data_IF_320955431232
#
_entry.id   IF_320955431232
#
_cell.length_a   1.000
_cell.length_b   1.000
_cell.length_c   1.000
_cell.angle_alpha   90.00
_cell.angle_beta   90.00
_cell.angle_gamma   90.00
#
_symmetry.space_group_name_H-M   'P 1'
#
loop_
_entity.id
_entity.type
_entity.pdbx_description
1 polymer ?
#
# COMPACT_ATOMS: atom_id res chain seq x y z
N UNK A 1 -10.15 13.55 15.05
CA UNK A 1 -8.76 14.36 14.26
C UNK A 1 -8.93 13.51 13.02
N UNK A 2 -8.19 12.34 13.07
CA UNK A 2 -8.32 11.81 11.76
C UNK A 2 -9.42 12.04 10.29
N UNK A 3 -10.68 11.54 10.58
CA UNK A 3 -11.89 11.44 10.23
C UNK A 3 -11.85 12.66 9.42
N UNK A 4 -11.64 13.90 10.00
CA UNK A 4 -12.13 15.25 9.58
C UNK A 4 -11.01 15.90 8.81
N UNK A 5 -9.63 15.20 8.96
CA UNK A 5 -8.63 15.25 7.58
C UNK A 5 -8.34 14.64 6.31
N UNK A 6 -9.61 13.28 6.64
CA UNK A 6 -9.76 12.73 5.53
C UNK A 6 -10.62 13.16 5.09
N UNK A 7 -11.82 13.78 5.62
CA UNK A 7 -13.22 14.63 4.72
C UNK A 7 -12.54 16.18 4.39
N UNK A 8 -11.27 16.42 4.98
CA UNK A 8 -10.68 17.85 4.31
C UNK A 8 -10.24 17.27 2.65
N UNK A 9 -9.56 16.36 3.32
CA UNK A 9 -8.78 15.47 1.86
C UNK A 9 -9.63 15.65 0.56
N UNK A 10 -10.80 14.50 0.98
CA UNK A 10 -11.63 13.96 -0.24
C UNK A 10 -12.84 15.39 -0.66
N UNK A 11 -12.95 16.94 0.04
CA UNK A 11 -13.74 17.77 -0.20
C UNK A 11 -12.41 18.90 -1.00
N UNK A 12 -10.81 18.68 -0.94
CA UNK A 12 -10.10 19.06 -1.64
C UNK A 12 -10.03 18.26 -3.11
N UNK A 13 -10.28 17.31 -3.28
CA UNK A 13 -10.17 16.16 -4.42
C UNK A 13 -9.18 15.15 -4.11
N UNK A 14 -7.99 15.26 -3.13
CA UNK A 14 -7.08 14.85 -2.34
C UNK A 14 -7.42 13.65 -2.52
N UNK A 15 -7.00 12.43 -2.67
CA UNK A 15 -6.40 11.11 -2.46
C UNK A 15 -6.52 10.67 -1.03
N UNK A 16 -6.28 9.90 -0.30
CA UNK A 16 -5.89 10.00 1.17
C UNK A 16 -5.44 7.83 1.13
N UNK A 17 -4.69 7.70 2.09
CA UNK A 17 -4.30 6.32 2.12
C UNK A 17 -4.26 5.91 4.04
N UNK A 18 -4.22 5.23 4.31
CA UNK A 18 -3.99 5.21 6.34
C UNK A 18 -3.51 3.66 6.32
N UNK A 19 -2.73 3.25 7.36
CA UNK A 19 -1.91 2.18 7.81
C UNK A 19 -3.24 1.80 8.77
N UNK A 20 -4.04 1.10 9.34
CA UNK A 20 -4.32 0.80 10.20
C UNK A 20 -4.10 -0.07 11.43
N UNK A 21 -3.18 -0.73 11.63
CA UNK A 21 -2.73 -1.70 12.53
C UNK A 21 -1.50 -0.43 13.32
N UNK A 22 -1.44 0.93 12.86
CA UNK A 22 -0.67 2.23 13.92
C UNK A 22 -1.51 3.01 14.77
N UNK A 23 -3.19 2.70 13.89
CA UNK A 23 -4.24 3.42 14.45
C UNK A 23 -5.03 2.91 16.01
N UNK A 24 -4.61 1.15 15.97
CA UNK A 24 -5.28 0.65 16.86
C UNK A 24 -3.91 0.23 17.69
N UNK A 25 -2.60 0.74 17.52
CA UNK A 25 -1.67 0.35 18.16
C UNK A 25 -1.64 0.44 20.04
N UNK A 26 -1.54 -0.75 20.71
CA UNK A 26 -1.45 0.02 22.47
C UNK A 26 -2.98 -0.46 23.00
N UNK A 27 -3.88 -0.72 22.27
CA UNK A 27 -5.53 -0.82 22.06
C UNK A 27 -5.96 -2.51 22.59
N UNK A 28 -6.62 -2.70 23.68
CA UNK A 28 -7.59 -4.00 23.31
C UNK A 28 -8.46 -4.13 22.13
N UNK A 29 -8.84 -5.31 21.57
CA UNK A 29 -9.58 -5.78 20.69
C UNK A 29 -9.65 -5.21 19.18
N UNK A 30 -8.16 -4.75 19.09
CA UNK A 30 -7.69 -4.24 17.93
C UNK A 30 -7.91 -4.39 16.10
N UNK A 31 -9.00 -5.39 16.06
CA UNK A 31 -9.44 -5.95 15.06
C UNK A 31 -11.02 -5.19 14.97
N UNK A 32 -11.33 -5.14 15.67
CA UNK A 32 -12.79 -4.07 16.20
C UNK A 32 -12.59 -2.84 15.88
N UNK A 33 -11.41 -2.10 16.35
CA UNK A 33 -11.59 -0.72 16.04
C UNK A 33 -10.78 -0.54 14.82
N UNK A 34 -10.30 -1.37 14.28
CA UNK A 34 -9.52 -1.31 12.94
C UNK A 34 -10.62 -1.42 11.68
N UNK A 35 -11.82 -2.51 11.82
CA UNK A 35 -13.10 -2.49 11.49
C UNK A 35 -13.33 -1.02 11.44
N UNK A 36 -13.85 -0.38 12.57
CA UNK A 36 -14.92 0.65 12.71
C UNK A 36 -14.03 1.95 11.74
N UNK A 37 -12.70 1.96 12.70
CA UNK A 37 -12.51 3.03 11.91
C UNK A 37 -12.09 3.10 9.98
N UNK A 38 -12.08 1.83 9.79
CA UNK A 38 -12.17 1.85 8.35
C UNK A 38 -13.67 1.59 8.00
N UNK A 39 -14.52 1.87 8.18
CA UNK A 39 -15.66 1.90 7.85
C UNK A 39 -16.15 3.74 7.87
N UNK A 40 -15.84 4.10 9.19
CA UNK A 40 -15.77 5.62 8.94
C UNK A 40 -15.31 6.17 8.39
N UNK A 41 -13.66 5.85 7.70
CA UNK A 41 -13.05 6.00 6.83
C UNK A 41 -13.48 6.08 5.30
N UNK A 42 -14.12 5.44 5.01
CA UNK A 42 -14.47 5.53 3.78
C UNK A 42 -15.78 5.81 3.81
N UNK A 43 -16.66 5.86 4.48
CA UNK A 43 -17.85 6.90 4.46
C UNK A 43 -17.15 8.32 3.92
N UNK A 44 -16.13 8.63 4.73
CA UNK A 44 -15.38 10.45 5.19
C UNK A 44 -14.76 10.42 3.33
N UNK A 45 -14.28 9.32 2.80
CA UNK A 45 -14.34 9.32 1.36
C UNK A 45 -12.80 8.80 1.42
N UNK A 46 -12.13 8.03 2.55
CA UNK A 46 -10.47 7.14 2.14
C UNK A 46 -10.79 6.60 1.13
N UNK A 47 -9.78 6.82 0.02
CA UNK A 47 -9.30 6.52 -0.98
C UNK A 47 -8.64 4.95 -1.10
N UNK A 48 -7.61 4.46 0.08
CA UNK A 48 -7.09 3.14 0.55
C UNK A 48 -6.52 2.55 2.18
N UNK A 49 -6.80 1.79 2.25
CA UNK A 49 -6.03 1.06 3.94
C UNK A 49 -5.20 0.26 3.07
N UNK A 50 -4.41 0.35 4.13
CA UNK A 50 -3.26 -0.76 4.19
C UNK A 50 -3.65 -1.55 5.00
N UNK A 51 -4.32 -2.74 5.55
CA UNK A 51 -4.69 -3.62 6.62
C UNK A 51 -4.05 -4.64 6.61
N UNK A 52 -4.54 -5.97 7.82
CA UNK A 52 -4.38 -7.41 7.61
C UNK A 52 -5.84 -7.63 7.31
N UNK A 53 -4.87 -9.03 6.23
CA UNK A 53 -6.29 -9.42 5.70
C UNK A 53 -6.71 -10.69 6.20
N UNK A 54 -5.94 -10.84 7.20
CA UNK A 54 -6.31 -12.31 8.04
C UNK A 54 -7.33 -11.65 9.45
N UNK A 55 -7.68 -10.33 9.20
CA UNK A 55 -9.06 -10.16 10.13
C UNK A 55 -10.54 -10.09 9.64
N UNK A 56 -10.96 -11.57 10.16
CA UNK A 56 -12.03 -11.57 9.12
C UNK A 56 -13.44 -10.22 9.44
N UNK A 57 -13.30 -9.84 10.55
CA UNK A 57 -13.95 -8.77 10.94
C UNK A 57 -14.08 -7.60 10.24
N UNK A 58 -12.94 -6.98 9.93
CA UNK A 58 -12.34 -5.70 8.86
C UNK A 58 -12.36 -6.29 7.76
N UNK A 59 -11.99 -7.52 7.11
CA UNK A 59 -12.58 -7.80 5.57
C UNK A 59 -14.08 -8.21 5.70
N UNK A 60 -14.55 -8.46 6.32
CA UNK A 60 -16.18 -8.33 6.44
C UNK A 60 -16.93 -6.77 5.97
N UNK A 61 -16.46 -5.98 7.09
CA UNK A 61 -16.85 -4.69 6.87
C UNK A 61 -16.18 -4.03 5.99
N UNK A 62 -14.97 -4.08 5.14
CA UNK A 62 -14.61 -3.55 3.63
C UNK A 62 -15.80 -4.16 2.77
N UNK A 63 -15.90 -5.29 2.90
CA UNK A 63 -16.91 -5.96 2.02
C UNK A 63 -17.82 -5.09 1.64
N UNK A 64 -19.09 -5.51 3.50
CA UNK A 64 -20.21 -4.72 3.27
C UNK A 64 -20.32 -2.82 2.57
N UNK A 65 -19.29 -2.44 3.08
CA UNK A 65 -18.82 -0.99 3.02
C UNK A 65 -18.68 -0.66 1.10
N UNK A 66 -17.99 -1.93 0.35
CA UNK A 66 -17.84 -1.41 -0.77
C UNK A 66 -19.09 -2.13 -1.73
N UNK A 67 -19.62 -3.08 -1.04
CA UNK A 67 -20.79 -3.37 -1.59
C UNK A 67 -22.23 -1.93 -1.80
N UNK A 68 -22.26 -1.46 -0.61
CA UNK A 68 -23.15 -0.19 -0.14
C UNK A 68 -22.70 0.61 -1.01
N UNK A 69 -21.47 0.87 -1.73
CA UNK A 69 -20.50 2.13 -2.46
C UNK A 69 -20.93 2.00 -3.60
N UNK A 70 -22.09 0.33 -4.01
CA UNK A 70 -21.70 0.29 -5.46
C UNK A 70 -20.58 0.07 -5.89
N UNK A 71 -19.22 -0.33 -5.46
CA UNK A 71 -17.84 -0.64 -6.17
C UNK A 71 -17.68 -2.10 -6.22
N UNK A 72 -17.38 -2.40 -7.49
CA UNK A 72 -16.63 -3.20 -7.43
C UNK A 72 -15.52 -3.86 -6.96
N UNK A 73 -15.60 -5.02 -6.07
CA UNK A 73 -13.93 -5.75 -6.03
C UNK A 73 -13.48 -6.25 -6.96
N UNK A 74 -12.08 -5.92 -7.45
CA UNK A 74 -11.02 -6.50 -8.10
C UNK A 74 -11.14 -7.49 -7.34
N UNK A 75 -11.16 -9.06 -7.77
CA UNK A 75 -11.02 -10.13 -7.27
C UNK A 75 -8.91 -10.53 -7.63
N UNK A 76 -8.70 -9.97 -5.60
CA UNK A 76 -7.15 -10.40 -6.22
C UNK A 76 -6.98 -11.96 -5.42
N UNK A 77 -6.55 -12.84 -6.19
CA UNK A 77 -6.74 -13.95 -6.03
C UNK A 77 -5.03 -14.08 -5.00
N UNK A 78 -4.97 -14.11 -4.00
CA UNK A 78 -3.89 -14.23 -2.84
C UNK A 78 -3.04 -15.68 -3.28
N UNK A 79 -1.70 -15.17 -3.52
CA UNK A 79 -0.65 -16.71 -3.63
C UNK A 79 -0.97 -17.54 -3.00
N UNK A 80 -1.69 -19.02 -3.01
CA UNK A 80 -1.83 -19.76 -2.19
C UNK A 80 -0.14 -20.37 -0.83
N UNK A 81 -0.85 -20.62 -0.20
CA UNK A 81 0.43 -20.52 0.65
C UNK A 81 1.32 -21.50 0.50
N UNK A 82 1.12 -22.45 0.06
CA UNK A 82 2.14 -23.67 -0.66
C UNK A 82 2.91 -22.84 -1.76
N UNK A 83 2.30 -22.01 -2.64
CA UNK A 83 3.41 -21.09 -3.44
C UNK A 83 3.84 -19.63 -2.79
N UNK A 84 3.52 -19.40 -1.56
CA UNK A 84 4.00 -18.16 -0.90
C UNK A 84 5.12 -18.84 0.03
N UNK A 85 5.36 -20.29 0.43
CA UNK A 85 6.10 -20.87 1.25
C UNK A 85 7.24 -21.89 -0.07
N UNK A 86 6.92 -21.48 -1.05
CA UNK A 86 7.97 -21.87 -2.10
C UNK A 86 8.40 -20.17 -2.54
N UNK A 87 7.75 -19.75 -2.14
CA UNK A 87 8.51 -17.84 -2.32
C UNK A 87 9.25 -17.42 -1.47
N UNK A 88 9.07 -17.91 -0.01
CA UNK A 88 9.78 -17.46 0.73
C UNK A 88 10.78 -18.64 0.63
N UNK A 89 11.17 -19.82 -0.03
CA UNK A 89 12.33 -20.71 0.32
C UNK A 89 13.36 -20.51 -1.28
N UNK A 90 12.69 -20.21 -2.15
CA UNK A 90 12.93 -20.34 -3.25
C UNK A 90 14.36 -19.06 -4.16
N UNK A 91 14.27 -17.97 -2.84
CA UNK A 91 14.96 -16.83 -3.56
C UNK A 91 14.93 -16.33 -4.78
N UNK A 92 14.10 -16.56 -5.24
CA UNK A 92 13.68 -15.89 -6.56
C UNK A 92 12.69 -14.57 -6.53
N UNK A 93 12.96 -14.02 -5.52
CA UNK A 93 11.56 -13.10 -5.28
C UNK A 93 11.11 -11.80 -6.37
N UNK A 94 12.25 -11.20 -6.91
CA UNK A 94 11.76 -10.47 -7.47
C UNK A 94 11.24 -10.94 -8.81
N UNK A 95 11.58 -11.74 -9.79
CA UNK A 95 11.29 -12.08 -11.04
C UNK A 95 9.52 -11.90 -10.80
N UNK A 96 9.12 -12.72 -9.68
CA UNK A 96 7.67 -12.83 -9.85
C UNK A 96 6.73 -11.37 -9.23
N UNK A 97 7.54 -10.54 -8.83
CA UNK A 97 7.33 -9.18 -8.62
C UNK A 97 6.57 -8.57 -10.02
N UNK A 98 7.66 -8.70 -10.63
CA UNK A 98 7.25 -8.32 -12.17
C UNK A 98 6.82 -9.43 -12.89
N UNK A 99 6.82 -10.42 -13.15
CA UNK A 99 5.19 -11.45 -13.61
C UNK A 99 4.08 -10.70 -13.27
N UNK A 100 4.02 -10.32 -12.16
CA UNK A 100 2.60 -10.01 -12.05
C UNK A 100 2.10 -8.43 -12.05
N UNK A 101 2.91 -7.82 -12.21
CA UNK A 101 3.12 -6.47 -12.82
C UNK A 101 2.89 -6.19 -13.73
N UNK A 102 3.10 -7.29 -14.98
CA UNK A 102 3.63 -7.37 -16.10
C UNK A 102 1.79 -7.88 -16.40
N UNK A 103 0.77 -8.80 -15.54
CA UNK A 103 0.08 -9.51 -16.03
C UNK A 103 -1.31 -8.43 -15.50
N UNK A 104 -1.32 -7.52 -14.05
CA UNK A 104 -2.06 -6.45 -13.70
C UNK A 104 -2.07 -5.49 -13.99
N UNK A 105 -0.35 -4.56 -14.65
CA UNK A 105 -0.16 -3.77 -14.84
C UNK A 105 -1.30 -2.17 -13.42
N UNK A 106 -0.39 -2.54 -12.46
CA UNK A 106 -1.01 -1.37 -11.58
C UNK A 106 -0.28 -0.24 -12.15
N UNK A 107 -1.08 0.66 -11.54
CA UNK A 107 -0.84 2.22 -11.63
C UNK A 107 0.26 2.44 -9.97
N UNK A 108 0.41 1.71 -9.38
CA UNK A 108 1.61 1.91 -8.25
C UNK A 108 1.70 0.57 -7.70
N UNK A 109 3.74 0.10 -7.54
CA UNK A 109 4.01 -0.87 -6.69
C UNK A 109 3.94 -0.28 -5.34
N UNK A 110 3.79 -0.84 -4.22
CA UNK A 110 3.74 -0.65 -2.62
C UNK A 110 5.09 -1.98 -2.03
N UNK A 111 6.29 -1.54 -1.57
CA UNK A 111 7.28 -2.01 -1.22
C UNK A 111 7.50 -2.52 0.14
N UNK A 112 7.08 -3.07 1.23
CA UNK A 112 8.08 -2.47 2.47
C UNK A 112 9.08 -3.60 2.93
N UNK A 113 9.83 -3.35 3.35
CA UNK A 113 11.18 -3.68 4.13
C UNK A 113 11.41 -3.25 5.62
N UNK A 114 10.82 -4.75 5.90
CA UNK A 114 10.46 -4.49 7.39
C UNK A 114 12.18 -5.27 8.01
N UNK A 115 13.19 -5.67 7.21
CA UNK A 115 14.37 -6.10 7.50
C UNK A 115 15.45 -5.49 6.17
N UNK A 116 16.61 -5.46 7.01
CA UNK A 116 17.69 -4.88 6.13
C UNK A 116 17.93 -5.66 4.78
N UNK A 117 17.51 -6.96 4.67
CA UNK A 117 17.66 -7.95 3.41
C UNK A 117 16.83 -7.67 2.59
N UNK A 118 15.70 -6.84 3.10
CA UNK A 118 14.72 -6.81 1.83
C UNK A 118 14.81 -5.59 1.54
N UNK A 119 15.71 -4.44 1.31
CA UNK A 119 15.90 -3.00 1.19
C UNK A 119 16.93 -3.26 -0.35
N UNK A 120 17.47 -4.73 -0.33
CA UNK A 120 18.39 -4.75 -1.23
C UNK A 120 17.46 -5.76 -2.32
N UNK A 121 16.73 -6.54 -2.02
CA UNK A 121 15.27 -6.85 -3.18
C UNK A 121 14.65 -5.69 -3.61
N UNK A 122 14.16 -4.96 -3.15
CA UNK A 122 13.39 -3.75 -3.47
C UNK A 122 14.40 -3.02 -4.41
N UNK A 123 15.75 -3.28 -4.29
CA UNK A 123 16.59 -2.44 -5.92
C UNK A 123 16.74 -3.33 -7.06
N UNK A 124 16.30 -4.66 -6.84
CA UNK A 124 16.70 -5.36 -7.82
C UNK A 124 15.22 -5.54 -8.32
N UNK A 125 14.05 -5.26 -7.52
CA UNK A 125 12.58 -5.13 -8.73
C UNK A 125 12.94 -4.37 -9.06
N UNK A 126 13.09 -3.11 -8.66
CA UNK A 126 13.14 -2.09 -9.45
C UNK A 126 13.45 -1.30 -10.38
N UNK A 127 15.31 -2.17 -10.28
CA UNK A 127 16.00 -2.45 -11.85
C UNK A 127 15.29 -3.29 -12.77
N UNK A 128 14.77 -4.50 -12.33
CA UNK A 128 14.27 -5.44 -13.13
C UNK A 128 13.08 -4.72 -13.86
N UNK A 129 12.27 -4.39 -13.21
CA UNK A 129 11.13 -3.27 -13.65
C UNK A 129 11.44 -2.43 -14.81
N UNK A 130 12.21 -1.66 -14.51
CA UNK A 130 12.96 -0.66 -15.22
C UNK A 130 13.60 -1.09 -16.83
N UNK A 131 14.78 -2.35 -16.30
CA UNK A 131 14.71 -2.80 -17.30
C UNK A 131 13.94 -3.72 -18.98
N UNK A 132 12.70 -4.35 -18.12
CA UNK A 132 11.76 -4.94 -18.72
C UNK A 132 10.71 -3.60 -19.39
N UNK A 133 11.41 -2.32 -19.23
CA UNK A 133 10.34 -1.49 -19.78
C UNK A 133 8.96 -0.94 -18.82
N UNK A 134 8.65 -1.17 -17.92
CA UNK A 134 8.26 -1.02 -16.93
C UNK A 134 8.30 0.12 -16.17
N UNK A 135 7.99 1.71 -16.33
CA UNK A 135 8.21 2.60 -15.30
C UNK A 135 6.98 2.46 -14.71
N UNK A 136 6.81 1.70 -13.77
CA UNK A 136 5.97 1.61 -12.75
C UNK A 136 6.23 2.71 -11.44
N UNK A 137 5.64 3.64 -11.07
CA UNK A 137 5.82 4.16 -10.02
C UNK A 137 6.21 3.43 -8.43
N UNK A 138 7.45 3.18 -7.69
CA UNK A 138 7.18 2.41 -6.93
C UNK A 138 7.53 2.59 -5.48
N UNK A 139 6.71 2.70 -4.56
CA UNK A 139 6.48 3.43 -3.33
C UNK A 139 7.31 2.73 -2.06
N UNK A 140 8.46 2.40 -1.64
CA UNK A 140 9.46 1.57 -0.29
C UNK A 140 9.19 2.45 0.41
N UNK A 141 9.02 1.20 1.84
CA UNK A 141 9.02 2.37 2.82
C UNK A 141 9.11 0.90 4.18
N UNK A 142 9.07 0.99 4.98
CA UNK A 142 9.62 -0.50 6.61
C UNK A 142 10.73 0.21 7.14
N UNK A 143 10.56 -0.14 8.52
CA UNK A 143 11.76 -0.01 9.50
C UNK A 143 13.29 0.07 8.78
N UNK A 144 13.56 -0.52 8.04
CA UNK A 144 15.03 -0.39 7.25
C UNK A 144 15.25 0.09 6.37
N UNK A 145 14.27 1.05 5.75
CA UNK A 145 13.91 2.04 4.83
C UNK A 145 14.33 3.44 5.07
N UNK A 146 15.09 4.42 4.13
CA UNK A 146 15.80 5.50 4.14
C UNK A 146 14.81 6.21 3.38
N UNK A 147 15.33 7.55 3.21
CA UNK A 147 15.12 8.32 2.21
C UNK A 147 16.47 8.66 1.50
N UNK A 148 17.62 8.34 1.55
CA UNK A 148 19.15 7.93 1.32
C UNK A 148 19.19 6.74 0.16
N UNK A 149 18.28 6.15 0.46
CA UNK A 149 18.36 4.39 -0.19
C UNK A 149 17.07 4.73 -1.31
N UNK A 150 16.34 4.95 -0.79
CA UNK A 150 15.21 5.60 -2.02
C UNK A 150 15.67 5.69 -2.91
N UNK A 151 15.94 7.34 -2.85
CA UNK A 151 16.61 8.17 -3.94
C UNK A 151 17.94 6.83 -4.50
N UNK A 152 18.64 6.25 -4.29
CA UNK A 152 19.66 5.56 -4.73
C UNK A 152 18.99 4.43 -5.40
N UNK A 153 18.17 4.13 -5.23
CA UNK A 153 16.93 3.12 -5.70
C UNK A 153 16.13 3.70 -6.72
N UNK A 154 16.05 5.12 -6.71
CA UNK A 154 15.07 5.97 -7.77
C UNK A 154 13.52 5.34 -7.65
N UNK A 155 13.12 4.99 -6.83
CA UNK A 155 11.75 4.60 -5.70
C UNK A 155 11.71 5.89 -4.90
N UNK A 156 10.01 6.39 -4.28
CA UNK A 156 9.44 6.78 -3.57
C UNK A 156 9.61 6.42 -2.15
N UNK A 157 10.24 7.04 -1.20
CA UNK A 157 10.06 6.56 0.42
C UNK A 157 8.84 7.03 0.95
N UNK A 158 8.40 6.10 1.94
CA UNK A 158 7.55 6.29 2.83
C UNK A 158 7.82 5.54 3.93
N UNK A 159 7.97 6.54 5.07
CA UNK A 159 8.84 6.27 6.62
C UNK A 159 7.24 5.34 7.32
N UNK A 160 6.82 6.22 7.06
CA UNK A 160 5.43 5.44 7.71
C UNK A 160 3.82 6.07 6.30
N UNK A 161 3.13 4.67 5.87
CA UNK A 161 2.53 4.88 4.40
C UNK A 161 1.65 6.37 4.54
N UNK A 162 1.99 7.21 3.74
CA UNK A 162 1.82 8.27 3.99
C UNK A 162 1.62 8.45 2.07
N UNK A 163 0.10 8.15 1.01
CA UNK A 163 -0.11 8.04 -0.33
C UNK A 163 -0.09 9.55 -0.70
N UNK A 164 0.99 10.29 -1.34
CA UNK A 164 0.56 11.71 -1.63
C UNK A 164 0.33 11.13 -3.61
N UNK A 165 -0.61 11.80 -4.23
CA UNK A 165 -0.78 11.62 -5.59
C UNK A 165 0.27 12.29 -6.15
N UNK A 166 0.78 11.33 -7.36
CA UNK A 166 1.73 12.29 -8.20
C UNK A 166 0.50 13.28 -9.26
N UNK A 167 0.70 14.62 -9.18
CA UNK A 167 0.13 15.18 -9.78
C UNK A 167 0.96 15.92 -10.84
N UNK A 168 1.13 15.70 -11.74
CA UNK A 168 1.90 16.38 -13.26
C UNK A 168 1.21 17.72 -12.85
N UNK A 169 1.88 18.79 -12.91
CA UNK A 169 2.22 20.08 -12.53
C UNK A 169 1.22 21.03 -10.88
N UNK A 170 2.49 20.81 -10.51
CA UNK A 170 2.52 21.47 -9.15
C UNK A 170 2.82 23.13 -9.44
N UNK A 171 1.93 24.12 -9.12
CA UNK A 171 2.49 25.61 -9.23
C UNK A 171 3.62 25.45 -7.86
N UNK A 172 4.35 26.79 -8.35
CA UNK A 172 5.63 26.99 -7.54
C UNK A 172 5.75 27.35 -6.57
N UNK A 173 4.59 28.13 -6.11
CA UNK A 173 4.40 28.78 -4.87
C UNK A 173 3.86 27.60 -3.43
N UNK A 174 4.11 27.01 -3.22
CA UNK A 174 4.12 25.96 -1.88
C UNK A 174 5.22 25.18 -1.73
N UNK A 175 6.41 25.26 -2.05
CA UNK A 175 7.63 25.11 -1.56
C UNK A 175 8.13 25.78 -0.39
#
# INVERSE_FOLDING_TARGET
MTIETIKLFNRLGLKSIIGLSNLSFGWPEREKINAAFLCLGIQAGLKGAILNASEPTTMKVLSGALTLERIEKKKFEPMSPNSLINFLLKGKKADIVLKECLKIRPDLLGLSAMITTTVGRIKEIADQLRANGLDLPILAGGASMNRLLAEKFRVHYAQEAIFLPWVKGRPPELC
#
